data_IF_205472380778
#
_entry.id   IF_205472380778
#
_cell.length_a   1.000
_cell.length_b   1.000
_cell.length_c   1.000
_cell.angle_alpha   90.00
_cell.angle_beta   90.00
_cell.angle_gamma   90.00
#
_symmetry.space_group_name_H-M   'P 1'
#
loop_
_entity.id
_entity.type
_entity.pdbx_description
1 polymer ?
#
# COMPACT_ATOMS: atom_id res chain seq x y z
N UNK A 1 0.63 -23.30 17.75
CA UNK A 1 1.56 -23.41 17.12
C UNK A 1 1.09 -22.81 15.37
N UNK A 2 0.78 -22.15 14.81
CA UNK A 2 -0.18 -22.39 13.74
C UNK A 2 0.83 -22.24 12.64
N UNK A 3 0.95 -23.51 11.71
CA UNK A 3 2.38 -23.44 11.03
C UNK A 3 2.07 -22.61 9.65
N UNK A 4 2.59 -21.65 9.37
CA UNK A 4 2.97 -20.69 8.25
C UNK A 4 2.35 -22.04 6.83
N UNK A 5 1.50 -22.08 6.18
CA UNK A 5 1.09 -22.61 5.20
C UNK A 5 2.02 -21.66 4.26
N UNK A 6 3.10 -22.05 3.92
CA UNK A 6 4.14 -21.45 2.51
C UNK A 6 3.07 -21.65 1.16
N UNK A 7 2.21 -21.11 1.04
CA UNK A 7 1.40 -20.74 0.08
C UNK A 7 1.58 -19.59 -0.41
N UNK A 8 2.29 -18.95 -1.37
CA UNK A 8 2.46 -17.75 -2.13
C UNK A 8 1.18 -16.96 -1.98
N UNK A 9 1.18 -16.01 -1.89
CA UNK A 9 0.36 -14.97 -1.81
C UNK A 9 -0.91 -15.77 -2.99
N UNK A 10 -0.45 -15.33 -4.23
CA UNK A 10 -1.07 -15.85 -5.86
C UNK A 10 -1.66 -17.53 -5.78
N UNK A 11 -0.85 -18.63 -5.46
CA UNK A 11 -1.66 -19.72 -4.46
C UNK A 11 -2.88 -19.74 -3.78
N UNK A 12 -3.00 -18.62 -2.79
CA UNK A 12 -3.84 -18.68 -2.09
C UNK A 12 -5.07 -18.16 -3.01
N UNK A 13 -4.64 -16.79 -3.92
CA UNK A 13 -5.76 -16.39 -4.52
C UNK A 13 -6.36 -17.67 -5.04
N UNK A 14 -5.57 -17.89 -5.86
CA UNK A 14 -6.06 -18.47 -7.28
C UNK A 14 -7.10 -19.71 -6.78
N UNK A 15 -6.64 -20.33 -5.89
CA UNK A 15 -7.44 -21.35 -5.10
C UNK A 15 -8.70 -21.13 -4.39
N UNK A 16 -9.03 -19.64 -4.40
CA UNK A 16 -10.14 -19.35 -3.59
C UNK A 16 -11.15 -19.81 -4.61
N UNK A 17 -12.31 -20.47 -4.01
CA UNK A 17 -13.55 -20.00 -4.83
C UNK A 17 -14.62 -19.16 -5.28
N UNK A 18 -14.44 -17.67 -4.39
CA UNK A 18 -14.70 -16.71 -4.35
C UNK A 18 -14.04 -15.86 -5.67
N UNK A 19 -15.34 -15.06 -6.24
CA UNK A 19 -14.70 -14.41 -7.30
C UNK A 19 -14.17 -13.16 -7.12
N UNK A 20 -14.60 -12.63 -6.02
CA UNK A 20 -13.87 -10.70 -5.39
C UNK A 20 -13.07 -11.28 -4.85
N UNK A 21 -12.17 -12.28 -4.33
CA UNK A 21 -11.07 -12.20 -3.85
C UNK A 21 -9.95 -12.92 -5.05
N UNK A 22 -10.98 -13.77 -6.01
CA UNK A 22 -9.83 -13.87 -7.25
C UNK A 22 -9.99 -12.37 -8.08
N UNK A 23 -10.50 -11.49 -8.70
CA UNK A 23 -10.60 -10.16 -8.49
C UNK A 23 -9.23 -9.55 -7.60
N UNK A 24 -9.35 -9.31 -6.69
CA UNK A 24 -8.38 -9.07 -5.89
C UNK A 24 -7.15 -9.48 -5.86
N UNK A 25 -6.61 -11.23 -6.33
CA UNK A 25 -5.73 -11.28 -6.59
C UNK A 25 -4.92 -11.03 -8.30
N UNK A 26 -5.86 -10.39 -9.22
CA UNK A 26 -5.77 -10.30 -10.71
C UNK A 26 -5.46 -8.92 -10.38
N UNK A 27 -6.08 -8.25 -9.05
CA UNK A 27 -5.58 -6.82 -9.43
C UNK A 27 -3.99 -6.66 -8.86
N UNK A 28 -3.76 -7.90 -7.52
CA UNK A 28 -2.31 -7.23 -7.01
C UNK A 28 -1.14 -7.58 -8.27
N UNK A 29 -1.57 -9.12 -9.17
CA UNK A 29 -0.99 -9.58 -9.92
C UNK A 29 -0.73 -8.22 -11.08
N UNK A 30 -1.54 -7.65 -11.77
CA UNK A 30 -1.62 -6.55 -12.80
C UNK A 30 -0.50 -5.26 -11.73
N UNK A 31 -0.58 -5.27 -10.49
CA UNK A 31 0.57 -4.17 -10.18
C UNK A 31 1.53 -4.52 -9.96
N UNK A 32 1.86 -5.58 -9.50
CA UNK A 32 3.34 -6.51 -9.57
C UNK A 32 3.62 -6.61 -11.37
N UNK A 33 3.03 -6.62 -11.92
CA UNK A 33 3.61 -7.01 -13.28
C UNK A 33 3.95 -5.12 -13.88
N UNK A 34 3.07 -4.60 -14.05
CA UNK A 34 3.25 -3.18 -14.46
C UNK A 34 4.55 -2.62 -13.90
N UNK A 35 4.78 -2.84 -12.52
CA UNK A 35 6.01 -1.96 -11.76
C UNK A 35 7.09 -2.77 -11.51
N UNK A 36 7.03 -4.16 -11.93
CA UNK A 36 8.30 -5.28 -11.87
C UNK A 36 8.43 -5.10 -10.27
N UNK A 37 7.63 -5.46 -9.32
CA UNK A 37 7.38 -5.66 -8.17
C UNK A 37 7.66 -6.96 -7.40
N UNK A 38 8.39 -7.06 -6.33
CA UNK A 38 8.31 -8.39 -5.63
C UNK A 38 7.52 -8.83 -5.23
N UNK A 39 7.11 -9.81 -5.02
CA UNK A 39 5.61 -10.81 -4.64
C UNK A 39 5.44 -10.18 -3.11
N UNK A 40 4.26 -10.10 -2.73
CA UNK A 40 3.88 -9.55 -1.90
C UNK A 40 4.10 -10.66 -0.64
N UNK A 41 4.30 -9.88 0.63
CA UNK A 41 4.05 -10.82 1.65
C UNK A 41 2.76 -10.79 2.34
N UNK A 42 2.35 -12.02 2.37
CA UNK A 42 1.19 -11.69 3.47
C UNK A 42 1.22 -11.60 5.53
N UNK A 43 0.98 -10.73 5.45
CA UNK A 43 1.13 -10.25 7.18
C UNK A 43 0.23 -10.80 7.75
N UNK A 44 -0.96 -10.92 7.40
CA UNK A 44 -2.32 -11.62 8.20
C UNK A 44 -3.58 -11.80 7.16
N UNK A 45 -4.66 -11.93 8.03
CA UNK A 45 -6.10 -12.28 7.26
C UNK A 45 -6.63 -11.63 8.23
N UNK A 46 -8.30 -11.24 7.55
CA UNK A 46 -9.33 -10.63 8.34
C UNK A 46 -10.91 -11.39 7.62
N UNK A 47 -11.65 -11.64 8.30
CA UNK A 47 -13.39 -11.58 7.73
C UNK A 47 -13.46 -10.25 7.22
N UNK A 48 -14.71 -10.58 5.97
CA UNK A 48 -15.28 -9.41 5.89
C UNK A 48 -16.18 -9.59 4.76
N UNK A 49 -17.51 -9.91 5.18
CA UNK A 49 -18.99 -10.16 5.18
C UNK A 49 -18.61 -12.06 4.57
N UNK A 50 -18.04 -12.78 5.80
CA UNK A 50 -17.85 -14.04 5.78
C UNK A 50 -16.70 -14.51 4.73
N UNK A 51 -16.14 -14.11 3.82
CA UNK A 51 -15.08 -14.44 3.54
C UNK A 51 -13.61 -14.12 4.13
N UNK A 52 -12.61 -14.99 4.18
CA UNK A 52 -11.36 -14.10 4.51
C UNK A 52 -10.48 -13.55 3.50
N UNK A 53 -10.15 -12.46 3.79
CA UNK A 53 -9.04 -11.57 2.67
C UNK A 53 -7.63 -11.38 3.43
N UNK A 54 -6.90 -11.25 2.56
CA UNK A 54 -5.17 -11.37 3.02
C UNK A 54 -5.06 -9.34 3.18
N UNK A 55 -3.97 -9.52 4.50
CA UNK A 55 -3.44 -8.00 4.69
C UNK A 55 -2.00 -8.58 3.86
N UNK A 56 -1.75 -7.17 3.02
CA UNK A 56 -0.58 -8.05 2.01
C UNK A 56 0.75 -6.41 2.69
N UNK A 57 2.12 -6.83 2.20
CA UNK A 57 2.90 -5.90 2.36
C UNK A 57 3.77 -6.40 0.87
N UNK A 58 3.62 -4.63 0.53
CA UNK A 58 4.51 -4.85 -0.87
C UNK A 58 5.78 -3.52 -0.72
N UNK A 59 6.76 -4.34 -0.95
CA UNK A 59 8.03 -3.60 -1.27
C UNK A 59 7.93 -2.49 -2.46
N UNK A 60 8.22 -1.11 -2.13
CA UNK A 60 8.55 -0.21 -4.03
C UNK A 60 9.84 0.51 -3.55
N UNK A 61 10.92 0.36 -4.07
CA UNK A 61 12.24 0.85 -3.40
C UNK A 61 12.34 0.66 -2.05
N UNK A 62 11.96 1.93 -1.52
CA UNK A 62 12.93 2.27 -0.31
C UNK A 62 11.24 2.77 0.35
N UNK A 63 10.39 2.73 -0.01
CA UNK A 63 8.68 2.18 0.95
C UNK A 63 8.61 1.01 0.65
N UNK A 64 8.05 0.63 1.93
CA UNK A 64 7.04 -0.45 2.08
C UNK A 64 5.69 0.10 2.06
N UNK A 65 4.78 -0.31 1.59
CA UNK A 65 3.25 -0.31 1.80
C UNK A 65 2.50 -1.35 2.00
N UNK A 66 1.59 -1.80 3.65
CA UNK A 66 0.61 -2.60 3.99
C UNK A 66 -0.69 -2.01 3.12
N UNK A 67 -1.38 -2.60 2.65
CA UNK A 67 -2.55 -2.64 1.62
C UNK A 67 -3.66 -3.82 2.41
N UNK A 68 -5.28 -3.50 2.46
CA UNK A 68 -6.05 -3.68 2.68
C UNK A 68 -6.91 -3.39 2.05
N UNK A 69 -7.66 -4.66 1.70
CA UNK A 69 -8.99 -4.37 0.48
C UNK A 69 -10.59 -4.72 1.36
N UNK A 70 -11.11 -3.37 0.93
CA UNK A 70 -12.44 -3.06 1.45
C UNK A 70 -13.55 -3.11 0.49
N UNK A 71 -13.81 -4.48 -0.30
CA UNK A 71 -14.42 -4.55 -1.40
C UNK A 71 -15.52 -3.80 -0.71
N UNK A 72 -16.20 -2.84 -1.94
CA UNK A 72 -17.60 -2.21 -1.97
C UNK A 72 -17.92 -1.42 -0.40
N UNK A 73 -17.33 -1.21 0.66
CA UNK A 73 -16.47 0.27 1.41
C UNK A 73 -16.52 1.60 0.31
N UNK A 74 -17.70 2.54 0.06
CA UNK A 74 -17.41 3.46 -0.80
C UNK A 74 -17.56 4.82 0.28
N UNK A 75 -16.51 6.08 -0.25
CA UNK A 75 -15.81 5.78 -1.46
C UNK A 75 -14.66 5.12 -1.56
N UNK A 76 -13.79 4.35 -0.57
CA UNK A 76 -12.58 4.06 -0.45
C UNK A 76 -12.75 2.29 -0.31
N UNK A 77 -12.15 1.58 -1.80
CA UNK A 77 -11.54 0.18 -1.31
C UNK A 77 -10.69 -0.33 -1.26
N UNK A 78 -9.66 0.74 -0.51
CA UNK A 78 -8.38 0.66 0.07
C UNK A 78 -7.97 1.12 0.95
N UNK A 79 -7.32 0.66 2.11
CA UNK A 79 -6.94 0.98 2.80
C UNK A 79 -5.28 0.92 3.01
N UNK A 80 -4.54 1.76 2.86
CA UNK A 80 -2.81 1.91 2.53
C UNK A 80 -2.21 2.35 3.93
N UNK A 81 -1.33 1.45 4.57
CA UNK A 81 0.00 2.59 4.80
C UNK A 81 1.62 2.23 4.37
N UNK A 82 1.90 3.37 4.29
CA UNK A 82 3.10 4.05 4.02
C UNK A 82 4.13 4.36 4.62
N UNK A 83 5.11 3.53 5.01
CA UNK A 83 6.29 3.93 5.65
C UNK A 83 7.84 3.59 4.46
N UNK A 84 8.35 5.22 4.46
CA UNK A 84 9.02 5.45 3.67
C UNK A 84 10.58 5.90 4.04
N UNK A 85 11.60 5.28 3.24
CA UNK A 85 13.05 6.03 3.89
C UNK A 85 12.86 7.74 3.50
N UNK A 86 12.18 8.28 3.17
CA UNK A 86 11.95 9.14 2.51
C UNK A 86 10.50 10.70 2.45
N UNK A 87 10.70 11.43 2.53
CA UNK A 87 9.44 11.87 2.17
C UNK A 87 8.71 11.73 0.81
N UNK A 88 7.37 11.49 0.75
CA UNK A 88 6.81 10.97 0.05
C UNK A 88 6.51 12.22 -0.63
N UNK A 89 6.48 12.91 -2.00
CA UNK A 89 6.18 14.54 -2.27
C UNK A 89 5.31 14.26 -2.98
N UNK A 90 4.42 15.28 -3.26
CA UNK A 90 3.11 16.00 -4.32
C UNK A 90 1.91 14.63 -3.97
N UNK A 91 0.96 14.43 -3.63
CA UNK A 91 -0.22 13.48 -3.62
C UNK A 91 -1.10 13.87 -4.97
N UNK A 92 -1.16 14.99 -4.93
CA UNK A 92 -2.18 15.47 -6.32
C UNK A 92 -3.63 15.76 -6.53
N UNK A 93 -3.97 15.44 -4.57
CA UNK A 93 -5.45 15.12 -4.64
C UNK A 93 -5.89 13.72 -4.40
N UNK A 94 -4.87 12.70 -4.51
CA UNK A 94 -5.04 11.25 -4.70
C UNK A 94 -6.05 10.93 -3.68
N UNK A 95 -5.88 11.06 -2.06
CA UNK A 95 -6.49 10.82 -1.14
C UNK A 95 -6.42 12.08 -0.11
N UNK A 96 -7.67 12.04 0.81
CA UNK A 96 -7.55 13.12 2.28
C UNK A 96 -6.14 13.31 3.07
N UNK A 97 -5.04 14.18 3.18
CA UNK A 97 -4.44 14.04 3.19
C UNK A 97 -4.17 14.27 4.81
N UNK A 98 -5.62 14.57 5.40
CA UNK A 98 -5.46 14.91 6.58
C UNK A 98 -6.61 13.64 7.63
N UNK A 99 -6.58 12.90 6.88
CA UNK A 99 -6.94 11.28 7.61
C UNK A 99 -6.24 10.63 8.43
N UNK A 100 -6.74 10.53 9.95
CA UNK A 100 -5.83 10.12 10.53
C UNK A 100 -6.26 8.56 10.99
N UNK A 101 -5.67 7.71 11.05
CA UNK A 101 -6.09 6.37 11.47
C UNK A 101 -5.22 5.58 12.77
N UNK A 102 -4.29 7.11 13.26
CA UNK A 102 -3.74 6.35 14.53
C UNK A 102 -4.19 5.80 15.60
N UNK A 103 -4.34 4.75 16.32
CA UNK A 103 -5.21 4.38 17.91
C UNK A 103 -6.89 4.48 17.43
N UNK A 104 -7.07 3.84 15.45
CA UNK A 104 -8.37 2.98 14.98
C UNK A 104 -7.90 1.62 15.29
N UNK A 105 -9.42 0.55 15.76
CA UNK A 105 -8.76 -0.62 15.79
C UNK A 105 -9.75 -1.12 14.54
N UNK A 106 -8.76 -1.81 13.87
CA UNK A 106 -9.37 -2.31 11.85
C UNK A 106 -8.84 -3.99 12.66
N UNK A 107 -9.94 -5.05 11.98
CA UNK A 107 -9.55 -6.10 11.90
C UNK A 107 -8.34 -6.51 11.19
N UNK A 108 -7.49 -7.62 11.32
CA UNK A 108 -6.47 -8.23 10.97
C UNK A 108 -5.41 -7.15 10.41
N UNK A 109 -5.55 -5.49 10.95
CA UNK A 109 -4.15 -4.62 10.99
C UNK A 109 -4.11 -4.88 12.49
N UNK A 110 -2.51 -4.80 12.80
CA UNK A 110 -1.54 -4.13 13.90
C UNK A 110 -2.04 -2.81 13.99
N UNK A 111 -2.09 -2.39 15.29
CA UNK A 111 -2.14 -0.57 15.66
C UNK A 111 -0.93 -0.31 15.09
N UNK A 112 0.13 -0.79 15.09
CA UNK A 112 1.51 -0.16 15.15
C UNK A 112 2.26 -0.41 13.40
N UNK A 113 0.49 -0.60 12.48
CA UNK A 113 0.87 -0.37 10.90
C UNK A 113 -0.42 0.72 10.68
N UNK A 114 -0.45 1.16 11.74
CA UNK A 114 -1.67 2.57 11.09
C UNK A 114 -0.65 3.65 11.93
N UNK A 115 -0.81 4.64 10.74
CA UNK A 115 -0.50 5.89 11.07
C UNK A 115 -1.27 7.33 10.69
N UNK A 116 -0.41 8.18 11.68
CA UNK A 116 -1.31 9.25 11.22
C UNK A 116 -1.57 9.69 9.86
N UNK A 117 -1.73 11.03 9.59
CA UNK A 117 -2.33 11.81 8.68
C UNK A 117 -0.71 12.17 7.74
N UNK A 118 -1.17 11.86 6.65
CA UNK A 118 0.38 12.20 5.67
C UNK A 118 0.90 14.26 6.04
N UNK A 119 -0.55 14.91 6.34
CA UNK A 119 0.21 16.17 6.43
C UNK A 119 1.04 16.43 7.70
N UNK A 120 0.80 15.71 8.75
CA UNK A 120 1.65 15.35 9.69
C UNK A 120 3.06 14.73 9.69
N UNK A 121 3.39 13.55 8.71
CA UNK A 121 4.62 12.89 8.38
C UNK A 121 4.11 12.24 6.98
N UNK A 122 5.12 12.89 6.49
CA UNK A 122 4.84 12.47 4.87
C UNK A 122 5.89 10.80 4.55
N UNK A 123 6.24 10.65 5.65
CA UNK A 123 7.21 9.08 5.32
C UNK A 123 6.70 8.39 6.30
N UNK A 124 5.48 8.27 7.09
CA UNK A 124 4.85 7.64 7.91
C UNK A 124 3.46 7.93 7.94
N UNK A 125 2.63 7.57 7.25
CA UNK A 125 0.97 7.74 6.91
C UNK A 125 0.24 6.63 6.32
N UNK A 126 -0.90 6.84 7.10
CA UNK A 126 -2.67 5.81 6.63
C UNK A 126 -2.47 6.45 5.70
N UNK A 127 -3.89 6.19 4.65
CA UNK A 127 -4.23 6.91 3.85
C UNK A 127 -5.70 6.07 2.86
N UNK A 128 -6.40 6.33 2.09
CA UNK A 128 -7.70 5.29 1.56
C UNK A 128 -7.85 5.80 0.41
N UNK A 129 -7.66 4.93 -0.36
CA UNK A 129 -7.80 4.60 -2.29
C UNK A 129 -8.91 4.61 -2.46
N UNK A 130 -9.44 5.05 -3.52
CA UNK A 130 -11.31 4.45 -4.13
C UNK A 130 -10.72 3.29 -5.11
N UNK A 131 -9.59 3.51 -5.44
CA UNK A 131 -9.53 2.02 -6.27
C UNK A 131 -8.43 1.70 -7.46
N UNK A 132 -8.46 0.55 -8.23
CA UNK A 132 -7.08 0.48 -8.78
C UNK A 132 -6.52 1.47 -9.34
N UNK A 133 -6.63 2.30 -9.96
CA UNK A 133 -6.05 3.98 -10.53
C UNK A 133 -5.29 4.19 -9.48
N UNK A 134 -6.15 4.93 -8.15
CA UNK A 134 -5.28 5.27 -7.52
C UNK A 134 -4.37 4.49 -6.67
N UNK A 135 -4.41 3.53 -6.57
CA UNK A 135 -3.52 2.02 -6.20
C UNK A 135 -2.23 2.34 -7.04
N UNK A 136 -2.17 2.05 -8.42
CA UNK A 136 -1.34 2.15 -9.28
C UNK A 136 -0.72 3.61 -9.19
N UNK A 137 -1.57 4.77 -8.80
CA UNK A 137 -0.54 6.21 -8.79
C UNK A 137 -0.06 6.21 -7.83
N UNK A 138 -0.40 6.11 -6.43
CA UNK A 138 0.58 5.61 -5.27
C UNK A 138 1.94 5.25 -5.70
N UNK A 139 1.84 3.68 -6.20
CA UNK A 139 2.57 2.85 -6.43
C UNK A 139 3.97 3.71 -7.46
N UNK A 140 3.28 4.22 -8.57
CA UNK A 140 3.97 5.31 -9.10
C UNK A 140 4.78 6.08 -8.86
N UNK A 141 4.08 6.88 -7.70
CA UNK A 141 4.47 7.94 -7.06
C UNK A 141 5.99 7.59 -5.96
N UNK A 142 5.63 6.51 -5.30
CA UNK A 142 6.42 5.74 -4.58
C UNK A 142 8.04 4.98 -5.42
N UNK A 143 7.61 5.07 -6.24
CA UNK A 143 8.93 4.32 -6.82
C UNK A 143 9.79 5.56 -7.38
N UNK A 144 8.69 6.54 -7.68
CA UNK A 144 9.83 7.85 -8.24
C UNK A 144 10.55 8.44 -6.91
N UNK A 145 10.17 8.51 -5.68
CA UNK A 145 10.67 8.92 -4.20
C UNK A 145 12.35 8.49 -4.89
N UNK A 146 13.13 9.44 -4.14
CA UNK A 146 14.72 9.42 -4.27
C UNK A 146 14.70 9.54 -5.67
N UNK A 147 14.17 9.32 -6.44
CA UNK A 147 14.34 9.79 -8.21
C UNK A 147 14.39 11.73 -8.65
N UNK A 148 13.46 12.02 -7.35
CA UNK A 148 13.56 13.49 -7.53
C UNK A 148 14.48 14.67 -6.83
N UNK A 149 15.32 13.48 -5.97
CA UNK A 149 16.64 14.49 -4.95
C UNK A 149 17.88 14.27 -6.17
N UNK A 150 17.65 13.66 -7.24
CA UNK A 150 18.86 13.74 -8.42
C UNK A 150 18.51 14.79 -9.19
N UNK A 151 17.47 15.49 -9.11
CA UNK A 151 16.87 16.34 -10.31
C UNK A 151 16.95 18.03 -9.35
N UNK A 152 17.64 17.75 -7.80
CA UNK A 152 18.08 19.38 -7.29
C UNK A 152 19.10 19.66 -7.66
N UNK A 153 19.01 20.31 -9.22
CA UNK A 153 20.15 21.31 -9.56
C UNK A 153 21.41 21.38 -9.17
N UNK A 154 22.52 20.86 -9.84
CA UNK A 154 23.63 20.95 -9.60
C UNK A 154 24.00 22.69 -10.62
N UNK A 155 23.89 23.68 -9.59
CA UNK A 155 24.71 25.09 -9.63
C UNK A 155 24.13 25.47 -8.31
N UNK A 156 25.83 25.47 -7.52
CA UNK A 156 26.42 26.03 -7.43
C UNK A 156 27.64 26.13 -6.97
N UNK A 157 27.92 27.29 -7.79
CA UNK A 157 29.51 27.52 -8.41
C UNK A 157 30.02 27.28 -7.35
N UNK A 158 31.12 26.59 -7.24
CA UNK A 158 32.69 27.01 -6.48
C UNK A 158 33.53 28.07 -6.52
N UNK A 159 33.91 28.37 -5.85
CA UNK A 159 34.48 29.81 -5.37
C UNK A 159 35.12 30.90 -6.65
N UNK A 160 34.67 31.74 -6.59
CA UNK A 160 36.46 32.62 -7.38
C UNK A 160 35.47 33.94 -7.11
#
# INVERSE_FOLDING_TARGET
MAGKSTTGLFSWLENSNVTRIQSYGQIVRRLIDKFDLDEPEVLGEYELGGESWPVIAISVKSARMILRYEPGRWPASFLITVESTAPVPSLFGLFDPTLDMSGETLPGMKPEWLHGPYRADQRNFSCELEDEWDLAMLVRILRSVGLLDWAAIPNTKAGE
#
